data_IF_593437742191
#
_entry.id   IF_593437742191
#
_cell.length_a   1.000
_cell.length_b   1.000
_cell.length_c   1.000
_cell.angle_alpha   90.00
_cell.angle_beta   90.00
_cell.angle_gamma   90.00
#
_symmetry.space_group_name_H-M   'P 1'
#
loop_
_entity.id
_entity.type
_entity.pdbx_description
1 polymer ?
#
# COMPACT_ATOMS: atom_id res chain seq x y z
N UNK A 1 -56.99 -93.84 -4.39
CA UNK A 1 -57.65 -93.50 -2.99
C UNK A 1 -56.78 -93.26 -1.89
N UNK A 2 -57.40 -92.64 -0.78
CA UNK A 2 -56.77 -92.18 -0.13
C UNK A 2 -57.21 -92.77 1.41
N UNK A 3 -55.90 -93.40 2.05
CA UNK A 3 -55.59 -94.07 3.61
C UNK A 3 -55.63 -93.23 4.76
N UNK A 4 -56.31 -93.20 5.85
CA UNK A 4 -56.08 -92.27 7.07
C UNK A 4 -55.68 -93.49 7.92
N UNK A 5 -54.94 -93.05 9.13
CA UNK A 5 -54.50 -93.35 10.41
C UNK A 5 -55.76 -92.45 11.06
N UNK A 6 -56.21 -93.28 11.83
CA UNK A 6 -56.56 -92.70 13.24
C UNK A 6 -55.87 -92.94 14.29
N UNK A 7 -56.30 -91.63 15.13
CA UNK A 7 -55.68 -91.41 16.45
C UNK A 7 -55.42 -93.33 17.33
N UNK A 8 -56.11 -94.63 17.02
CA UNK A 8 -55.60 -95.53 17.42
C UNK A 8 -54.85 -96.93 16.91
N UNK A 9 -54.55 -95.95 15.41
CA UNK A 9 -53.11 -96.53 14.84
C UNK A 9 -54.05 -97.66 13.61
N UNK A 10 -55.70 -97.70 13.87
CA UNK A 10 -56.04 -98.54 12.95
C UNK A 10 -56.30 -97.81 11.48
N UNK A 11 -55.78 -98.42 10.34
CA UNK A 11 -56.12 -98.51 9.01
C UNK A 11 -57.23 -98.03 8.87
N UNK A 12 -57.90 -96.74 8.01
CA UNK A 12 -58.83 -96.26 7.41
C UNK A 12 -59.50 -96.05 6.68
N UNK A 13 -60.34 -96.36 5.48
CA UNK A 13 -60.29 -96.02 4.25
C UNK A 13 -61.25 -94.34 4.27
N UNK A 14 -60.33 -93.38 3.38
CA UNK A 14 -61.27 -92.16 3.88
C UNK A 14 -61.96 -91.63 2.53
N UNK A 15 -61.09 -91.93 1.64
CA UNK A 15 -61.88 -91.64 0.50
C UNK A 15 -61.17 -92.39 -0.72
N UNK A 16 -62.17 -93.22 -1.75
CA UNK A 16 -61.99 -94.06 -2.89
C UNK A 16 -62.26 -93.25 -4.21
N UNK A 17 -61.87 -93.32 -4.66
CA UNK A 17 -61.96 -93.36 -6.31
C UNK A 17 -61.56 -93.80 -7.05
N UNK A 18 -62.71 -94.06 -8.41
CA UNK A 18 -64.05 -94.62 -8.31
C UNK A 18 -64.22 -94.84 -6.74
N UNK A 19 -65.59 -94.81 -6.61
CA UNK A 19 -66.41 -95.51 -5.26
C UNK A 19 -66.35 -96.90 -5.42
N UNK A 20 -65.99 -97.36 -3.85
CA UNK A 20 -65.98 -98.96 -3.79
C UNK A 20 -65.15 -99.96 -4.75
N UNK A 21 -63.97 -98.84 -5.39
CA UNK A 21 -62.45 -99.27 -6.43
C UNK A 21 -61.86 -100.80 -5.16
N UNK A 22 -62.12 -100.48 -4.13
CA UNK A 22 -61.25 -101.41 -3.34
C UNK A 22 -62.07 -103.02 -3.41
N UNK A 23 -63.49 -103.05 -3.14
CA UNK A 23 -64.47 -104.32 -3.11
C UNK A 23 -64.13 -104.81 -3.93
N UNK A 24 -64.60 -103.54 -5.61
CA UNK A 24 -64.85 -104.44 -7.06
C UNK A 24 -63.11 -105.02 -7.07
N UNK A 25 -61.92 -104.69 -7.04
CA UNK A 25 -60.72 -105.24 -7.22
C UNK A 25 -60.59 -106.78 -6.33
N UNK A 26 -61.68 -106.78 -5.19
CA UNK A 26 -61.17 -107.58 -3.97
C UNK A 26 -60.52 -107.40 -2.92
N UNK A 27 -59.68 -105.98 -2.68
CA UNK A 27 -58.97 -105.50 -1.76
C UNK A 27 -59.37 -105.70 -0.36
N UNK A 28 -58.89 -106.41 0.46
CA UNK A 28 -58.97 -106.47 1.75
C UNK A 28 -58.69 -105.61 2.54
N UNK A 29 -59.14 -105.77 3.69
CA UNK A 29 -58.11 -104.40 4.87
C UNK A 29 -56.65 -105.13 5.46
N UNK A 30 -56.83 -106.35 5.49
CA UNK A 30 -55.48 -107.20 5.96
C UNK A 30 -54.35 -106.55 4.84
N UNK A 31 -54.73 -106.30 3.27
CA UNK A 31 -53.78 -106.29 2.39
C UNK A 31 -53.20 -104.82 2.29
N UNK A 32 -54.59 -103.81 2.65
CA UNK A 32 -54.03 -102.46 2.63
C UNK A 32 -52.56 -102.45 4.05
N UNK A 33 -53.28 -102.84 4.91
CA UNK A 33 -52.30 -102.93 5.89
C UNK A 33 -50.98 -103.26 5.53
N UNK A 34 -50.78 -104.32 5.14
CA UNK A 34 -49.05 -104.35 4.62
C UNK A 34 -48.85 -103.61 4.11
N UNK A 35 -49.48 -102.75 2.44
CA UNK A 35 -48.86 -101.85 1.85
C UNK A 35 -48.72 -100.53 2.96
N UNK A 36 -49.22 -100.07 4.10
CA UNK A 36 -49.14 -99.50 5.09
C UNK A 36 -47.95 -99.81 5.98
N UNK A 37 -47.90 -100.71 6.52
CA UNK A 37 -46.54 -101.06 7.05
C UNK A 37 -45.25 -101.75 6.49
N UNK A 38 -45.34 -101.71 5.37
CA UNK A 38 -44.00 -101.79 4.33
C UNK A 38 -44.12 -100.06 4.37
N UNK A 39 -44.76 -98.82 4.70
CA UNK A 39 -44.16 -97.28 4.11
C UNK A 39 -43.84 -96.98 5.67
N UNK A 40 -44.29 -97.89 6.97
CA UNK A 40 -43.67 -97.88 8.47
C UNK A 40 -42.75 -98.02 8.59
N UNK A 41 -42.05 -99.42 8.18
CA UNK A 41 -40.87 -99.32 7.59
C UNK A 41 -39.66 -99.19 7.43
N UNK A 42 -40.18 -98.04 6.23
CA UNK A 42 -39.00 -96.78 5.98
C UNK A 42 -39.37 -95.82 6.74
N UNK A 43 -38.45 -95.71 7.64
CA UNK A 43 -38.16 -94.40 8.79
C UNK A 43 -39.15 -93.26 8.62
N UNK A 44 -40.18 -93.24 9.31
CA UNK A 44 -41.27 -92.28 9.42
C UNK A 44 -41.28 -90.99 8.53
N UNK A 45 -40.58 -90.55 7.45
CA UNK A 45 -40.51 -89.56 6.57
C UNK A 45 -41.70 -89.95 5.41
N UNK A 46 -41.86 -88.64 4.74
CA UNK A 46 -42.58 -89.46 3.38
C UNK A 46 -42.18 -90.60 2.65
N UNK A 47 -42.29 -91.55 1.86
CA UNK A 47 -41.92 -92.07 0.93
C UNK A 47 -42.95 -93.04 0.46
N UNK A 48 -41.87 -93.01 -0.93
CA UNK A 48 -43.11 -93.92 -1.92
C UNK A 48 -42.99 -95.32 -2.34
N UNK A 49 -43.96 -96.08 -2.44
CA UNK A 49 -43.67 -98.04 -2.67
C UNK A 49 -44.67 -98.19 -3.60
N UNK A 50 -43.99 -98.81 -4.19
CA UNK A 50 -44.49 -99.85 -5.70
C UNK A 50 -44.40 -101.08 -4.69
N UNK A 51 -45.45 -101.75 -4.62
CA UNK A 51 -45.75 -103.43 -4.62
C UNK A 51 -47.00 -104.11 -5.49
N UNK A 52 -46.54 -105.32 -5.17
CA UNK A 52 -47.62 -106.27 -5.61
C UNK A 52 -48.46 -107.19 -4.76
N UNK A 53 -49.61 -106.33 -4.17
CA UNK A 53 -50.89 -107.28 -3.35
C UNK A 53 -51.81 -108.50 -3.68
N UNK A 54 -51.70 -108.91 -5.66
CA UNK A 54 -52.52 -109.99 -5.42
C UNK A 54 -51.69 -110.23 -6.32
N UNK A 55 -52.10 -111.00 -7.44
CA UNK A 55 -51.48 -111.86 -8.60
C UNK A 55 -51.34 -111.09 -9.73
N UNK A 56 -52.39 -109.98 -10.02
CA UNK A 56 -52.59 -109.43 -11.24
C UNK A 56 -53.39 -108.32 -10.67
N UNK A 57 -52.60 -107.63 -9.52
CA UNK A 57 -52.80 -106.46 -9.24
C UNK A 57 -51.75 -105.43 -7.77
N UNK A 58 -51.12 -104.75 -8.80
CA UNK A 58 -50.08 -104.02 -7.78
C UNK A 58 -50.48 -102.42 -7.10
N UNK A 59 -49.95 -102.13 -6.20
CA UNK A 59 -50.01 -100.56 -5.92
C UNK A 59 -49.00 -99.83 -5.68
N UNK A 60 -49.07 -98.74 -6.48
CA UNK A 60 -48.17 -97.42 -6.59
C UNK A 60 -48.46 -96.25 -5.22
N UNK A 61 -48.09 -96.55 -3.96
CA UNK A 61 -48.30 -95.22 -2.61
C UNK A 61 -47.23 -94.51 -2.14
N UNK A 62 -47.79 -93.59 -1.57
CA UNK A 62 -47.10 -92.70 -1.51
C UNK A 62 -47.54 -92.14 0.04
N UNK A 63 -46.51 -92.66 0.80
CA UNK A 63 -47.38 -92.43 2.49
C UNK A 63 -46.61 -90.57 2.65
N UNK A 64 -47.40 -90.08 3.27
CA UNK A 64 -47.21 -88.17 3.64
C UNK A 64 -46.02 -88.07 4.76
N UNK A 65 -45.97 -89.38 5.60
CA UNK A 65 -44.99 -88.86 6.98
C UNK A 65 -45.35 -88.15 7.87
N UNK A 66 -44.15 -87.41 8.80
CA UNK A 66 -44.00 -86.59 9.55
C UNK A 66 -42.66 -85.88 9.01
N UNK A 67 -42.73 -85.05 8.32
CA UNK A 67 -41.43 -84.06 7.93
C UNK A 67 -41.63 -82.83 8.41
N UNK A 68 -40.93 -82.49 9.26
CA UNK A 68 -40.31 -81.30 10.38
C UNK A 68 -39.94 -80.11 9.06
N UNK A 69 -39.29 -80.72 7.47
CA UNK A 69 -38.55 -79.38 7.08
C UNK A 69 -39.75 -79.48 5.49
N UNK A 70 -40.23 -80.43 5.20
CA UNK A 70 -41.43 -80.26 3.41
C UNK A 70 -42.76 -80.63 3.57
N UNK A 71 -43.41 -80.57 4.67
CA UNK A 71 -44.93 -81.54 4.69
C UNK A 71 -45.67 -80.54 5.26
N UNK A 72 -46.76 -79.65 4.76
CA UNK A 72 -48.08 -78.83 5.07
C UNK A 72 -49.30 -80.07 5.20
N UNK A 73 -49.66 -80.80 6.00
CA UNK A 73 -50.49 -81.84 5.52
C UNK A 73 -50.23 -83.15 6.96
N UNK A 74 -51.95 -83.34 8.38
CA UNK A 74 -51.85 -84.16 8.84
C UNK A 74 -50.91 -85.41 8.56
N UNK A 75 -49.96 -85.80 9.38
CA UNK A 75 -49.17 -86.25 8.60
C UNK A 75 -49.27 -87.97 8.86
N UNK A 76 -49.71 -88.34 8.47
CA UNK A 76 -50.36 -90.03 8.82
C UNK A 76 -51.17 -90.61 7.57
N UNK A 77 -51.55 -90.24 6.46
CA UNK A 77 -52.42 -89.88 5.01
C UNK A 77 -51.41 -90.85 3.89
N UNK A 78 -52.18 -92.10 3.26
CA UNK A 78 -51.25 -92.66 2.28
C UNK A 78 -52.49 -92.51 1.05
N UNK A 79 -51.71 -92.29 0.01
CA UNK A 79 -52.37 -91.94 -1.35
C UNK A 79 -51.66 -93.03 -2.11
N UNK A 80 -52.91 -94.24 -2.20
CA UNK A 80 -52.53 -95.40 -3.15
C UNK A 80 -53.56 -95.74 -4.81
N UNK A 81 -52.54 -95.89 -5.53
CA UNK A 81 -53.34 -96.19 -7.02
C UNK A 81 -53.11 -97.66 -7.07
N UNK A 82 -54.19 -98.04 -7.48
CA UNK A 82 -54.11 -99.25 -7.88
C UNK A 82 -53.74 -99.26 -9.16
N UNK A 83 -53.21 -100.80 -9.55
CA UNK A 83 -52.51 -100.56 -10.83
C UNK A 83 -52.24 -101.99 -11.47
N UNK A 84 -53.05 -102.33 -12.94
CA UNK A 84 -53.10 -103.57 -13.27
C UNK A 84 -51.49 -104.10 -13.46
N UNK A 85 -51.45 -104.77 -14.14
CA UNK A 85 -49.80 -105.83 -14.74
C UNK A 85 -49.64 -105.37 -15.85
N UNK A 86 -50.52 -104.75 -16.46
CA UNK A 86 -50.16 -104.07 -17.99
C UNK A 86 -50.31 -102.21 -17.68
N UNK A 87 -49.92 -101.96 -16.58
CA UNK A 87 -49.30 -100.58 -15.94
C UNK A 87 -48.34 -100.53 -16.38
N UNK A 88 -47.81 -99.73 -17.54
CA UNK A 88 -46.35 -98.78 -17.04
C UNK A 88 -46.41 -97.66 -16.23
N UNK A 89 -45.26 -97.66 -15.74
CA UNK A 89 -45.28 -96.50 -14.97
C UNK A 89 -44.57 -95.53 -15.05
N UNK A 90 -44.75 -94.08 -15.66
CA UNK A 90 -43.68 -93.05 -16.07
C UNK A 90 -42.97 -92.89 -14.95
N UNK A 91 -41.67 -92.67 -15.25
CA UNK A 91 -40.36 -92.64 -14.46
C UNK A 91 -40.73 -91.17 -13.27
N UNK A 92 -41.81 -90.59 -13.15
CA UNK A 92 -42.05 -89.67 -12.76
C UNK A 92 -43.03 -89.43 -12.23
N UNK A 93 -43.62 -90.73 -11.50
CA UNK A 93 -45.04 -90.97 -11.15
C UNK A 93 -45.11 -90.95 -9.75
N UNK A 94 -44.06 -91.19 -8.80
CA UNK A 94 -43.79 -90.72 -7.79
C UNK A 94 -44.23 -89.08 -7.85
N UNK A 95 -43.64 -88.08 -8.37
CA UNK A 95 -43.73 -86.50 -8.13
C UNK A 95 -44.94 -86.92 -8.27
N UNK A 96 -45.70 -87.24 -9.54
CA UNK A 96 -47.23 -87.08 -9.31
C UNK A 96 -48.37 -87.64 -8.33
N UNK A 97 -47.68 -88.43 -7.85
CA UNK A 97 -48.46 -88.94 -6.55
C UNK A 97 -48.08 -88.04 -5.79
N UNK A 98 -47.29 -87.52 -5.78
CA UNK A 98 -46.32 -86.48 -4.22
C UNK A 98 -47.14 -85.45 -4.40
N UNK A 99 -47.48 -84.89 -5.48
CA UNK A 99 -48.16 -83.45 -6.07
C UNK A 99 -49.63 -84.18 -5.36
N UNK A 100 -50.72 -84.69 -5.72
CA UNK A 100 -51.98 -85.37 -5.74
C UNK A 100 -52.08 -85.50 -3.93
N UNK A 101 -50.50 -85.75 -3.09
CA UNK A 101 -51.00 -85.69 -1.63
C UNK A 101 -50.62 -83.94 -1.43
N UNK A 102 -49.88 -83.67 -1.69
CA UNK A 102 -49.88 -81.62 -1.34
C UNK A 102 -50.95 -80.93 -1.98
N UNK A 103 -51.31 -81.21 -3.14
CA UNK A 103 -52.57 -80.16 -3.55
C UNK A 103 -53.88 -80.43 -2.69
N UNK A 104 -54.13 -81.92 -2.71
CA UNK A 104 -55.66 -82.77 -2.18
C UNK A 104 -55.35 -82.51 -0.70
N UNK A 105 -54.34 -83.16 0.26
CA UNK A 105 -54.58 -83.17 1.38
C UNK A 105 -54.59 -82.12 2.12
N UNK A 106 -54.64 -80.79 2.18
CA UNK A 106 -54.59 -79.34 2.39
C UNK A 106 -56.28 -79.47 2.59
N UNK A 107 -56.67 -79.52 1.18
CA UNK A 107 -57.96 -79.01 1.06
C UNK A 107 -58.86 -80.63 0.98
N UNK A 108 -58.67 -81.35 2.00
CA UNK A 108 -59.46 -82.37 2.24
C UNK A 108 -61.02 -82.03 2.84
N UNK A 109 -60.77 -81.10 4.20
CA UNK A 109 -62.42 -80.65 4.83
C UNK A 109 -63.09 -79.33 3.88
N UNK A 110 -62.47 -79.40 2.26
CA UNK A 110 -63.42 -78.13 1.57
C UNK A 110 -64.79 -78.78 0.96
N UNK A 111 -65.63 -78.43 0.68
CA UNK A 111 -66.94 -78.75 -0.15
C UNK A 111 -66.30 -79.68 -1.39
N UNK A 112 -65.64 -78.82 -2.16
CA UNK A 112 -65.15 -79.22 -3.85
C UNK A 112 -64.10 -80.75 -3.68
N UNK A 113 -63.75 -80.60 -2.43
CA UNK A 113 -62.82 -81.98 -2.44
C UNK A 113 -62.99 -83.21 -3.32
N UNK A 114 -64.22 -83.66 -3.25
CA UNK A 114 -64.52 -84.63 -4.27
C UNK A 114 -64.38 -84.32 -5.54
N UNK A 115 -64.38 -82.89 -5.92
CA UNK A 115 -64.22 -82.57 -7.56
C UNK A 115 -62.74 -82.33 -7.68
N UNK A 116 -61.52 -82.25 -6.90
CA UNK A 116 -60.37 -82.26 -6.84
C UNK A 116 -59.78 -83.52 -7.13
N UNK A 117 -60.53 -84.40 -6.41
CA UNK A 117 -59.62 -85.76 -6.42
C UNK A 117 -60.22 -86.09 -7.55
N UNK A 118 -61.49 -85.99 -8.12
CA UNK A 118 -61.79 -86.55 -9.43
C UNK A 118 -60.94 -86.00 -10.68
N UNK A 119 -60.59 -84.56 -10.19
CA UNK A 119 -59.82 -84.27 -11.10
C UNK A 119 -58.76 -84.68 -11.27
N UNK A 120 -57.43 -84.75 -9.84
CA UNK A 120 -56.35 -85.13 -9.95
C UNK A 120 -56.17 -86.55 -10.51
N UNK A 121 -57.12 -87.43 -10.45
CA UNK A 121 -57.47 -88.72 -10.96
C UNK A 121 -56.94 -88.74 -12.66
N UNK A 122 -58.07 -88.15 -13.15
CA UNK A 122 -58.10 -88.02 -14.67
C UNK A 122 -56.70 -87.52 -15.31
N UNK A 123 -56.11 -86.61 -14.23
CA UNK A 123 -54.84 -85.75 -14.85
C UNK A 123 -53.98 -86.97 -14.83
N UNK A 124 -54.15 -87.40 -13.74
CA UNK A 124 -52.87 -88.60 -13.63
C UNK A 124 -53.08 -89.54 -14.33
N UNK A 125 -54.59 -90.36 -14.81
CA UNK A 125 -54.54 -91.38 -16.04
C UNK A 125 -54.44 -90.92 -17.23
N UNK A 126 -54.35 -89.89 -17.26
CA UNK A 126 -54.01 -88.61 -19.11
C UNK A 126 -52.13 -89.00 -19.05
N UNK A 127 -52.04 -88.54 -18.42
CA UNK A 127 -50.18 -88.39 -17.72
C UNK A 127 -49.79 -86.89 -17.84
N UNK A 128 -50.73 -86.46 -17.88
CA UNK A 128 -51.00 -84.37 -17.71
C UNK A 128 -50.43 -83.98 -17.04
N UNK A 129 -50.55 -84.69 -15.31
CA UNK A 129 -49.99 -83.98 -13.93
C UNK A 129 -48.28 -83.64 -13.93
N UNK A 130 -47.83 -82.54 -13.86
CA UNK A 130 -46.68 -82.20 -13.80
C UNK A 130 -45.74 -82.60 -12.54
N UNK A 131 -44.48 -83.68 -12.58
CA UNK A 131 -44.20 -83.99 -11.37
C UNK A 131 -43.21 -82.89 -10.35
N UNK A 132 -42.47 -82.07 -11.12
CA UNK A 132 -41.58 -80.94 -10.63
C UNK A 132 -42.63 -79.46 -10.21
N UNK A 133 -43.24 -79.96 -9.67
CA UNK A 133 -44.85 -78.35 -9.33
C UNK A 133 -43.79 -77.42 -8.74
N UNK A 134 -42.97 -77.92 -7.43
CA UNK A 134 -42.68 -77.68 -6.32
C UNK A 134 -41.38 -76.70 -6.94
N UNK A 135 -40.47 -77.35 -7.29
CA UNK A 135 -39.09 -76.84 -8.05
C UNK A 135 -39.15 -75.70 -9.13
N UNK A 136 -40.68 -75.56 -9.89
CA UNK A 136 -41.45 -74.41 -10.91
C UNK A 136 -41.44 -73.35 -9.85
N UNK A 137 -42.57 -73.47 -8.95
CA UNK A 137 -42.61 -72.56 -7.84
C UNK A 137 -41.60 -71.68 -7.17
N UNK A 138 -40.58 -72.69 -6.39
CA UNK A 138 -39.11 -72.22 -6.55
C UNK A 138 -38.73 -71.19 -7.16
N UNK A 139 -38.31 -71.69 -7.85
CA UNK A 139 -37.76 -70.83 -9.35
C UNK A 139 -38.55 -69.75 -9.51
N UNK A 140 -39.37 -69.75 -9.88
CA UNK A 140 -40.48 -68.51 -9.86
C UNK A 140 -40.43 -67.54 -9.20
N UNK A 141 -39.89 -68.11 -8.20
CA UNK A 141 -40.05 -67.03 -6.66
C UNK A 141 -38.52 -66.08 -6.97
N UNK A 142 -37.78 -66.84 -7.09
CA UNK A 142 -36.28 -66.34 -7.54
C UNK A 142 -36.10 -65.30 -8.56
N UNK A 143 -37.08 -66.18 -9.77
CA UNK A 143 -36.91 -65.32 -10.98
C UNK A 143 -37.60 -63.81 -10.41
N UNK A 144 -38.59 -63.62 -9.60
CA UNK A 144 -39.17 -62.79 -8.82
C UNK A 144 -38.21 -62.20 -8.12
N UNK A 145 -37.68 -62.06 -7.34
CA UNK A 145 -36.54 -61.76 -6.00
C UNK A 145 -35.20 -61.04 -7.37
N UNK A 146 -34.83 -61.55 -8.36
CA UNK A 146 -33.51 -60.92 -8.97
C UNK A 146 -34.37 -60.22 -9.79
N UNK A 147 -35.65 -60.28 -10.41
CA UNK A 147 -36.15 -58.94 -11.23
C UNK A 147 -36.43 -58.08 -10.57
N UNK A 148 -36.63 -57.85 -9.77
CA UNK A 148 -37.01 -56.63 -8.03
C UNK A 148 -35.68 -56.65 -7.85
N UNK A 149 -34.50 -56.66 -7.63
CA UNK A 149 -33.48 -56.69 -7.35
C UNK A 149 -33.09 -55.71 -8.56
N UNK A 150 -33.01 -56.44 -10.00
CA UNK A 150 -32.63 -55.55 -11.09
C UNK A 150 -32.97 -54.53 -11.47
N UNK A 151 -34.08 -54.21 -11.17
CA UNK A 151 -35.00 -52.87 -11.14
C UNK A 151 -34.87 -51.89 -10.10
N UNK A 152 -34.51 -52.47 -8.55
CA UNK A 152 -34.11 -51.35 -7.61
C UNK A 152 -32.22 -50.83 -8.11
N UNK A 153 -31.88 -51.64 -8.56
CA UNK A 153 -30.28 -51.06 -8.96
C UNK A 153 -30.65 -50.68 -10.75
N UNK A 154 -31.54 -50.76 -11.70
CA UNK A 154 -31.41 -50.01 -12.74
C UNK A 154 -31.62 -48.43 -12.17
N UNK A 155 -32.54 -48.55 -11.20
CA UNK A 155 -33.43 -46.71 -10.28
C UNK A 155 -31.98 -46.17 -9.85
N UNK A 156 -31.37 -47.09 -9.02
CA UNK A 156 -29.97 -46.48 -8.37
C UNK A 156 -28.60 -46.02 -9.28
N UNK A 157 -28.63 -46.55 -10.57
CA UNK A 157 -27.91 -46.16 -11.58
C UNK A 157 -28.07 -44.87 -12.40
N UNK A 158 -29.72 -44.89 -12.34
CA UNK A 158 -30.39 -43.93 -13.15
C UNK A 158 -30.33 -42.32 -12.35
N UNK A 159 -30.10 -42.93 -11.04
CA UNK A 159 -29.63 -41.53 -10.30
C UNK A 159 -28.49 -41.12 -10.24
N UNK A 160 -27.60 -41.96 -9.87
CA UNK A 160 -26.32 -41.65 -10.04
C UNK A 160 -25.29 -41.27 -11.47
N UNK A 161 -26.39 -41.62 -12.75
CA UNK A 161 -25.83 -41.13 -13.98
C UNK A 161 -26.37 -39.68 -14.00
N UNK A 162 -27.47 -39.26 -13.49
CA UNK A 162 -28.23 -37.87 -13.28
C UNK A 162 -26.96 -37.09 -12.25
N UNK A 163 -26.96 -37.65 -11.39
CA UNK A 163 -26.02 -36.99 -10.53
C UNK A 163 -24.17 -36.47 -10.83
N UNK A 164 -23.76 -37.28 -11.31
CA UNK A 164 -22.74 -37.47 -12.04
C UNK A 164 -22.71 -36.28 -13.40
N UNK A 165 -24.09 -36.61 -14.16
CA UNK A 165 -24.14 -35.23 -14.87
C UNK A 165 -24.23 -33.82 -14.59
N UNK A 166 -24.95 -33.54 -13.01
CA UNK A 166 -24.96 -32.35 -12.73
C UNK A 166 -23.86 -31.87 -12.42
N UNK A 167 -22.78 -32.99 -11.56
CA UNK A 167 -21.72 -32.34 -11.08
C UNK A 167 -20.50 -31.98 -12.37
N UNK A 168 -20.84 -32.83 -13.58
CA UNK A 168 -20.19 -32.47 -14.57
C UNK A 168 -20.30 -31.11 -15.06
N UNK A 169 -21.51 -30.41 -15.40
CA UNK A 169 -21.72 -28.93 -15.56
C UNK A 169 -21.46 -28.33 -14.25
N UNK A 170 -21.32 -28.42 -12.98
CA UNK A 170 -20.59 -27.65 -11.99
C UNK A 170 -19.14 -27.27 -11.97
N UNK A 171 -18.73 -29.08 -12.72
CA UNK A 171 -17.21 -28.14 -12.92
C UNK A 171 -16.89 -27.80 -14.13
N UNK A 172 -17.50 -27.77 -15.01
CA UNK A 172 -17.33 -26.95 -16.09
C UNK A 172 -17.99 -25.37 -15.81
N UNK A 173 -18.81 -25.17 -15.01
CA UNK A 173 -18.91 -23.94 -14.80
C UNK A 173 -17.80 -23.19 -13.61
N UNK A 174 -17.12 -23.80 -12.93
CA UNK A 174 -16.48 -23.75 -12.24
C UNK A 174 -14.68 -23.43 -13.09
N UNK A 175 -15.03 -23.90 -13.97
CA UNK A 175 -13.93 -24.37 -15.19
C UNK A 175 -13.96 -22.84 -16.04
N UNK A 176 -15.03 -22.15 -16.02
CA UNK A 176 -15.13 -21.15 -16.77
C UNK A 176 -14.67 -20.01 -15.78
N UNK A 177 -15.20 -20.03 -14.56
CA UNK A 177 -15.06 -18.93 -13.60
C UNK A 177 -13.61 -18.79 -13.23
N UNK A 178 -13.29 -19.63 -13.12
CA UNK A 178 -11.33 -19.76 -13.26
C UNK A 178 -10.75 -19.54 -14.11
N UNK A 179 -11.09 -19.39 -15.72
CA UNK A 179 -10.67 -18.75 -16.69
C UNK A 179 -11.00 -17.37 -16.86
N UNK A 180 -12.11 -16.75 -16.35
CA UNK A 180 -12.19 -15.56 -16.11
C UNK A 180 -11.42 -14.32 -15.19
N UNK A 181 -11.47 -15.20 -14.19
CA UNK A 181 -10.42 -15.33 -13.05
C UNK A 181 -8.89 -14.68 -13.46
N UNK A 182 -8.57 -15.32 -14.15
CA UNK A 182 -7.26 -15.84 -14.94
C UNK A 182 -6.80 -14.31 -15.71
N UNK A 183 -8.09 -14.47 -16.58
CA UNK A 183 -7.97 -13.15 -17.69
C UNK A 183 -8.21 -11.54 -16.82
N UNK A 184 -9.09 -11.36 -15.65
CA UNK A 184 -8.94 -10.35 -14.91
C UNK A 184 -7.47 -9.93 -14.03
N UNK A 185 -7.22 -11.30 -13.59
CA UNK A 185 -5.79 -11.11 -13.06
C UNK A 185 -4.35 -10.58 -13.93
N UNK A 186 -4.55 -11.19 -15.24
CA UNK A 186 -3.87 -10.78 -16.18
C UNK A 186 -3.58 -9.26 -16.63
N UNK A 187 -5.27 -9.22 -16.69
CA UNK A 187 -5.12 -7.22 -16.87
C UNK A 187 -5.01 -6.67 -16.12
N UNK A 188 -5.00 -6.62 -15.14
CA UNK A 188 -4.72 -6.54 -13.44
C UNK A 188 -3.26 -6.17 -13.65
N UNK A 189 -2.66 -7.15 -13.74
CA UNK A 189 -1.32 -7.06 -13.91
C UNK A 189 -0.64 -6.10 -15.04
N UNK A 190 -0.89 -6.27 -15.75
CA UNK A 190 -0.92 -4.99 -17.08
C UNK A 190 -1.17 -3.76 -17.07
N UNK A 191 -2.35 -3.39 -15.88
CA UNK A 191 -2.34 -1.65 -15.51
C UNK A 191 -1.51 -1.48 -14.07
N UNK A 192 -0.97 -2.71 -13.18
CA UNK A 192 -0.06 -2.59 -12.72
C UNK A 192 1.42 -2.32 -12.93
N UNK A 193 1.93 -2.58 -13.92
CA UNK A 193 2.70 -2.25 -15.14
C UNK A 193 2.81 -1.35 -15.45
N UNK A 194 1.89 -0.49 -16.32
CA UNK A 194 1.55 0.66 -16.56
C UNK A 194 1.80 1.75 -15.53
N UNK A 195 0.70 1.57 -14.78
CA UNK A 195 1.50 2.50 -13.40
C UNK A 195 3.07 2.49 -12.75
N UNK A 196 3.83 1.58 -12.80
CA UNK A 196 4.98 1.65 -12.72
C UNK A 196 5.45 2.24 -13.42
N UNK A 197 5.48 2.08 -14.79
CA UNK A 197 5.97 2.74 -15.70
C UNK A 197 6.11 4.38 -15.64
N UNK A 198 4.66 4.64 -15.43
CA UNK A 198 3.90 5.99 -15.18
C UNK A 198 4.84 6.79 -13.93
N UNK A 199 4.74 5.91 -12.63
CA UNK A 199 5.29 6.16 -11.64
C UNK A 199 6.99 6.23 -11.49
N UNK A 200 7.41 5.62 -12.68
CA UNK A 200 9.25 5.99 -12.83
C UNK A 200 9.48 7.26 -13.36
N UNK A 201 8.51 7.30 -14.56
CA UNK A 201 8.68 8.68 -15.41
C UNK A 201 8.28 9.99 -14.21
N UNK A 202 7.46 10.22 -13.29
CA UNK A 202 7.10 10.83 -12.43
C UNK A 202 8.01 11.14 -11.78
N UNK A 203 9.10 10.20 -11.24
CA UNK A 203 10.04 9.95 -10.40
C UNK A 203 11.17 10.84 -10.90
N UNK A 204 11.34 10.10 -11.69
CA UNK A 204 12.66 10.62 -12.83
C UNK A 204 12.02 12.41 -13.21
N UNK A 205 10.93 13.02 -13.54
CA UNK A 205 10.43 14.07 -13.70
C UNK A 205 10.65 15.04 -12.30
N UNK A 206 10.23 14.60 -11.39
CA UNK A 206 11.05 15.24 -9.54
C UNK A 206 12.05 15.49 -9.74
N UNK A 207 12.97 14.32 -9.96
CA UNK A 207 14.22 14.67 -9.76
C UNK A 207 15.01 16.03 -10.70
N UNK A 208 14.30 16.01 -11.91
CA UNK A 208 14.76 16.75 -12.75
C UNK A 208 14.25 17.99 -12.25
N UNK A 209 12.75 18.64 -11.70
CA UNK A 209 12.93 19.27 -11.16
C UNK A 209 13.29 20.10 -10.20
N UNK A 210 13.61 18.92 -8.65
CA UNK A 210 14.31 19.14 -7.90
C UNK A 210 15.95 19.93 -8.25
N UNK A 211 16.85 19.25 -9.40
CA UNK A 211 17.41 19.54 -9.69
C UNK A 211 18.04 21.21 -10.51
N UNK A 212 16.78 21.85 -11.24
CA UNK A 212 16.56 22.72 -11.79
C UNK A 212 16.12 24.00 -10.64
N UNK A 213 15.44 23.64 -9.59
CA UNK A 213 15.15 24.53 -8.51
C UNK A 213 16.78 25.07 -7.36
N UNK A 214 17.40 23.66 -7.48
CA UNK A 214 18.51 23.56 -6.49
C UNK A 214 19.49 24.64 -7.71
N UNK A 215 19.61 24.41 -9.04
CA UNK A 215 20.54 25.45 -9.96
C UNK A 215 19.81 26.98 -9.54
N UNK A 216 18.46 27.01 -10.05
CA UNK A 216 17.83 28.55 -9.83
C UNK A 216 18.38 28.92 -8.33
N UNK A 217 18.29 28.09 -7.54
CA UNK A 217 18.20 28.77 -6.09
C UNK A 217 20.02 29.44 -6.18
N UNK A 218 21.10 28.43 -6.17
CA UNK A 218 22.26 29.33 -6.41
C UNK A 218 22.45 30.27 -7.55
N UNK A 219 21.97 30.46 -8.41
CA UNK A 219 21.75 31.72 -9.82
C UNK A 219 21.22 32.81 -8.20
N UNK A 220 20.46 32.75 -7.49
CA UNK A 220 19.22 33.99 -6.85
C UNK A 220 20.67 33.93 -5.64
N UNK A 221 21.21 33.04 -5.08
CA UNK A 221 22.43 33.71 -4.13
C UNK A 221 23.63 34.38 -4.37
N UNK A 222 24.06 33.97 -5.73
CA UNK A 222 24.92 34.64 -6.73
C UNK A 222 24.70 35.94 -7.33
N UNK A 223 22.98 36.16 -7.50
CA UNK A 223 22.86 37.75 -7.61
C UNK A 223 22.47 38.53 -6.55
N UNK A 224 22.46 38.06 -5.07
CA UNK A 224 22.11 38.45 -4.15
C UNK A 224 23.37 38.91 -3.27
N UNK A 225 24.44 38.12 -3.70
CA UNK A 225 26.15 38.36 -3.30
C UNK A 225 26.22 39.75 -4.25
N UNK A 226 26.09 39.34 -5.34
CA UNK A 226 26.41 40.90 -6.27
C UNK A 226 25.45 41.98 -6.07
N UNK A 227 24.76 41.83 -5.58
CA UNK A 227 23.43 42.98 -5.38
C UNK A 227 24.32 43.77 -4.03
N UNK A 228 24.33 42.96 -3.17
CA UNK A 228 24.82 43.45 -1.51
C UNK A 228 26.57 44.46 -2.16
N UNK A 229 27.16 43.42 -2.58
CA UNK A 229 28.57 44.53 -2.92
C UNK A 229 28.30 45.18 -3.74
N UNK A 230 26.86 45.53 -4.46
CA UNK A 230 26.84 46.73 -5.19
C UNK A 230 26.40 48.05 -4.22
N UNK A 231 25.94 47.41 -3.32
CA UNK A 231 25.07 48.36 -2.23
C UNK A 231 25.84 48.76 -1.48
N UNK A 232 27.01 48.38 -1.31
CA UNK A 232 28.23 48.57 -0.18
C UNK A 232 29.06 49.53 -0.80
N UNK A 233 29.37 49.49 -2.24
CA UNK A 233 30.22 50.54 -3.13
C UNK A 233 29.51 51.38 -3.37
N UNK A 234 27.99 51.68 -3.42
CA UNK A 234 27.05 52.46 -3.52
C UNK A 234 26.98 53.25 -2.49
N UNK A 235 27.02 52.85 -1.11
CA UNK A 235 27.20 53.46 0.38
C UNK A 235 28.69 54.16 0.39
N UNK A 236 29.41 53.82 -0.34
CA UNK A 236 30.89 53.97 -0.19
C UNK A 236 31.09 55.61 -1.14
N UNK A 237 30.31 55.29 -2.02
CA UNK A 237 30.18 56.34 -2.69
C UNK A 237 29.41 57.90 -2.55
N UNK A 238 28.65 57.53 -1.50
CA UNK A 238 27.91 58.27 -0.65
C UNK A 238 28.15 58.95 0.20
N UNK A 239 29.73 58.21 1.11
CA UNK A 239 30.45 58.83 2.00
C UNK A 239 31.29 59.52 1.14
N UNK A 240 31.77 59.82 0.07
CA UNK A 240 32.66 59.93 -0.40
C UNK A 240 31.97 61.66 -1.02
N UNK A 241 31.20 61.61 -1.38
CA UNK A 241 29.69 62.79 -1.85
C UNK A 241 29.97 63.82 -0.80
N UNK A 242 29.24 63.51 0.41
CA UNK A 242 29.19 63.78 1.72
C UNK A 242 30.81 64.65 1.84
N UNK A 243 31.84 63.73 1.92
CA UNK A 243 33.20 64.51 2.10
C UNK A 243 33.52 65.91 0.85
N UNK A 244 33.23 65.10 0.24
CA UNK A 244 33.53 66.19 -0.99
C UNK A 244 32.55 67.14 -0.59
N UNK A 245 31.56 67.51 -0.39
CA UNK A 245 30.91 68.49 -0.07
C UNK A 245 31.20 69.53 1.52
N UNK A 246 31.64 68.72 2.40
CA UNK A 246 32.25 69.34 3.75
C UNK A 246 33.68 69.63 3.30
N UNK A 247 35.08 69.89 2.53
CA UNK A 247 35.94 69.86 2.03
C UNK A 247 35.25 71.34 0.50
N UNK A 248 34.34 71.04 -0.06
CA UNK A 248 33.81 72.31 -1.06
C UNK A 248 33.14 73.62 0.20
N UNK A 249 32.48 72.62 1.16
CA UNK A 249 32.65 74.11 2.08
C UNK A 249 33.20 74.63 2.99
N UNK A 250 34.40 74.01 2.88
CA UNK A 250 35.44 74.21 3.84
C UNK A 250 36.86 74.97 2.91
N UNK A 251 36.85 74.69 1.23
CA UNK A 251 37.03 75.72 0.99
C UNK A 251 36.44 76.83 0.58
N UNK A 252 35.45 77.32 0.66
CA UNK A 252 34.63 78.33 0.40
C UNK A 252 34.96 79.54 1.75
N UNK A 253 35.02 78.73 2.80
CA UNK A 253 35.42 79.62 3.79
C UNK A 253 36.77 79.91 3.93
N UNK A 254 37.30 79.29 3.39
CA UNK A 254 39.22 79.54 3.53
C UNK A 254 38.93 80.74 2.08
N UNK A 255 38.17 80.50 1.20
CA UNK A 255 38.82 81.73 0.55
C UNK A 255 38.20 82.92 1.18
N UNK A 256 36.96 83.09 1.80
CA UNK A 256 36.31 84.21 2.02
C UNK A 256 37.40 85.01 3.60
N UNK A 257 37.70 83.88 3.92
CA UNK A 257 39.06 84.54 4.97
C UNK A 257 40.26 84.92 4.39
N UNK A 258 40.83 84.49 3.48
CA UNK A 258 41.74 84.68 2.23
C UNK A 258 41.67 86.63 1.61
N UNK A 259 40.10 86.13 1.26
CA UNK A 259 39.80 87.49 0.72
C UNK A 259 39.90 88.78 2.17
N UNK A 260 38.86 88.39 3.18
CA UNK A 260 39.50 89.22 4.29
C UNK A 260 40.87 89.79 4.90
N UNK A 261 41.56 88.51 4.51
CA UNK A 261 43.36 89.22 5.04
C UNK A 261 43.65 89.81 3.65
N UNK A 262 43.72 89.48 2.44
CA UNK A 262 43.65 90.41 1.90
C UNK A 262 43.29 91.87 1.37
N UNK A 263 41.98 92.23 1.99
CA UNK A 263 41.46 92.98 2.38
C UNK A 263 42.08 93.90 3.50
N UNK A 264 42.54 93.51 4.64
CA UNK A 264 43.39 93.67 5.50
C UNK A 264 44.75 94.11 5.44
N UNK A 265 45.56 93.19 4.59
CA UNK A 265 47.17 93.34 3.91
C UNK A 265 46.49 94.77 2.90
N UNK A 266 45.88 95.00 2.18
CA UNK A 266 45.45 96.11 1.51
C UNK A 266 45.47 97.44 2.20
N UNK A 267 44.07 97.27 3.49
CA UNK A 267 44.53 98.51 4.41
C UNK A 267 45.85 98.78 5.48
N UNK A 268 46.46 97.81 5.72
CA UNK A 268 47.71 97.91 6.14
C UNK A 268 49.44 98.62 4.89
N UNK A 269 48.74 98.24 3.84
CA UNK A 269 49.63 98.73 2.62
C UNK A 269 49.69 99.83 2.60
N UNK A 270 48.00 100.59 2.89
CA UNK A 270 47.94 101.87 2.64
C UNK A 270 48.19 102.88 4.23
N UNK A 271 48.31 102.33 5.60
CA UNK A 271 48.83 102.76 6.37
C UNK A 271 49.97 102.95 6.09
N UNK A 272 51.03 101.25 5.36
CA UNK A 272 52.49 101.94 5.51
C UNK A 272 52.84 102.97 4.83
N UNK A 273 52.22 103.14 3.72
CA UNK A 273 52.15 104.17 2.39
C UNK A 273 52.14 105.63 3.24
N UNK A 274 51.22 106.08 4.33
CA UNK A 274 50.92 106.77 5.05
C UNK A 274 52.09 107.11 6.16
N UNK A 275 52.76 106.04 6.77
CA UNK A 275 53.51 106.34 8.02
C UNK A 275 55.10 106.30 6.89
N UNK A 276 55.22 105.95 5.98
CA UNK A 276 56.36 106.11 5.10
C UNK A 276 56.52 107.68 4.55
N UNK A 277 54.79 108.33 3.96
CA UNK A 277 54.91 109.72 4.05
C UNK A 277 55.44 110.79 4.96
N UNK A 278 54.67 110.22 5.83
CA UNK A 278 55.26 111.25 7.47
C UNK A 278 56.78 110.90 7.54
N UNK A 279 57.42 109.86 7.47
CA UNK A 279 58.87 109.53 7.90
C UNK A 279 59.56 110.66 6.99
N UNK A 280 59.00 110.45 5.05
CA UNK A 280 59.67 111.58 4.17
C UNK A 280 59.74 112.80 4.82
N UNK A 281 58.15 112.86 5.75
CA UNK A 281 58.18 114.58 5.57
C UNK A 281 58.86 114.73 6.99
N UNK A 282 59.09 114.49 7.85
CA UNK A 282 60.25 114.28 8.60
C UNK A 282 61.94 114.46 7.89
N UNK A 283 62.12 113.65 7.12
CA UNK A 283 63.28 113.83 6.57
C UNK A 283 63.65 115.02 5.89
N UNK A 284 62.63 116.01 5.45
CA UNK A 284 62.78 117.15 4.79
C UNK A 284 62.92 118.28 5.94
N UNK A 285 62.14 118.00 6.89
CA UNK A 285 62.56 119.04 8.01
C UNK A 285 63.49 118.64 8.65
N UNK A 286 64.22 117.70 8.18
CA UNK A 286 65.74 117.25 8.98
C UNK A 286 66.84 117.73 7.98
N UNK A 287 66.74 118.03 6.67
CA UNK A 287 67.26 118.85 5.66
C UNK A 287 66.89 120.44 5.64
N UNK A 288 66.58 121.03 6.18
CA UNK A 288 66.81 122.58 6.67
C UNK A 288 67.06 122.97 8.03
N UNK A 289 67.87 121.66 8.97
CA UNK A 289 68.94 122.21 9.89
C UNK A 289 70.30 122.78 9.49
N UNK A 290 71.09 122.15 8.22
CA UNK A 290 72.28 122.42 8.05
C UNK A 290 72.37 123.81 7.43
N UNK A 291 71.22 124.72 6.65
CA UNK A 291 70.93 125.47 6.40
C UNK A 291 70.75 126.97 7.33
N UNK A 292 70.00 126.13 8.71
CA UNK A 292 70.41 127.05 9.84
C UNK A 292 71.33 127.13 10.56
N UNK A 293 72.42 125.65 11.02
CA UNK A 293 73.62 126.02 10.81
C UNK A 293 74.80 127.22 10.05
N UNK A 294 74.61 126.84 8.87
CA UNK A 294 75.17 127.59 8.15
C UNK A 294 75.10 129.76 8.21
N UNK A 295 73.70 129.92 8.49
CA UNK A 295 73.41 131.25 9.02
C UNK A 295 73.72 131.45 10.35
N UNK A 296 74.27 130.53 11.14
CA UNK A 296 74.60 130.88 12.43
C UNK A 296 76.27 130.87 12.05
N UNK A 297 76.88 130.33 11.68
CA UNK A 297 78.24 130.65 10.82
C UNK A 297 78.58 132.17 10.69
N UNK A 298 77.87 132.78 9.45
CA UNK A 298 78.05 134.05 9.20
C UNK A 298 77.97 134.91 10.23
N UNK A 299 76.65 134.91 11.03
CA UNK A 299 76.78 135.68 12.20
C UNK A 299 77.76 135.74 13.24
N UNK A 300 78.29 135.09 13.60
CA UNK A 300 78.95 134.67 14.26
C UNK A 300 80.45 135.84 13.45
N UNK A 301 80.84 135.36 12.21
CA UNK A 301 81.95 135.36 11.58
C UNK A 301 82.26 137.30 11.85
N UNK A 302 80.60 137.70 11.61
CA UNK A 302 80.41 139.28 11.98
C UNK A 302 80.59 139.63 13.12
N UNK A 303 80.20 138.74 14.10
CA UNK A 303 80.62 139.48 15.50
C UNK A 303 82.27 139.40 15.88
N UNK A 304 83.02 138.74 15.25
CA UNK A 304 84.31 138.70 15.38
C UNK A 304 85.06 140.05 15.19
N UNK A 305 84.38 140.51 13.83
CA UNK A 305 85.35 141.46 12.76
C UNK A 305 84.66 142.61 13.85
N UNK A 306 83.79 142.75 14.36
CA UNK A 306 83.10 144.23 14.90
C UNK A 306 84.05 143.98 16.50
N UNK A 307 84.56 143.12 16.78
CA UNK A 307 85.32 142.94 18.15
C UNK A 307 86.80 143.47 17.68
N UNK A 308 87.14 143.17 16.88
CA UNK A 308 88.42 143.58 16.78
C UNK A 308 88.89 145.18 15.89
N UNK A 309 88.01 145.73 15.40
CA UNK A 309 88.16 147.06 15.08
C UNK A 309 87.53 147.86 16.83
N UNK A 310 86.83 147.53 17.77
CA UNK A 310 86.49 148.16 18.73
C UNK A 310 87.87 147.96 19.81
N UNK A 311 88.71 146.86 19.85
CA UNK A 311 89.89 146.91 20.26
C UNK A 311 91.34 147.60 19.57
N UNK A 312 91.45 148.31 18.48
CA UNK A 312 92.10 148.95 17.81
C UNK A 312 91.95 150.51 18.07
N UNK A 313 90.25 150.74 17.70
CA UNK A 313 89.69 152.03 18.34
C UNK A 313 90.49 152.48 19.53
N UNK A 314 90.71 151.56 20.68
CA UNK A 314 91.13 151.53 22.21
C UNK A 314 92.22 151.96 22.37
N UNK A 315 93.19 151.17 21.40
CA UNK A 315 94.71 151.74 21.23
C UNK A 315 95.09 153.22 20.88
N UNK A 316 94.60 153.64 19.60
CA UNK A 316 94.36 155.24 18.88
C UNK A 316 94.25 156.39 19.77
N UNK A 317 92.95 155.87 20.63
CA UNK A 317 92.65 157.20 21.63
C UNK A 317 93.70 156.77 22.74
N UNK A 318 94.45 155.86 22.94
CA UNK A 318 95.55 156.11 24.36
C UNK A 318 96.88 157.03 23.76
N UNK A 319 97.35 156.90 22.41
CA UNK A 319 98.02 157.44 22.11
C UNK A 319 98.40 158.95 21.79
N UNK A 320 96.69 159.64 21.28
CA UNK A 320 96.44 161.24 21.19
C UNK A 320 96.33 161.55 22.59
N UNK A 321 95.83 160.47 23.71
CA UNK A 321 96.01 161.37 25.31
C UNK A 321 97.21 161.49 25.77
N UNK A 322 98.60 161.02 25.27
CA UNK A 322 99.86 161.10 25.53
C UNK A 322 100.46 162.50 24.59
N UNK A 323 100.04 162.63 23.71
CA UNK A 323 100.64 163.77 22.83
C UNK A 323 99.99 165.03 23.44
N UNK A 324 98.54 165.07 24.06
CA UNK A 324 98.19 166.28 24.43
C UNK A 324 99.07 166.82 26.04
N UNK A 325 99.27 165.79 26.15
CA UNK A 325 100.58 165.67 27.67
C UNK A 325 101.76 166.94 27.53
N UNK A 326 102.44 165.99 26.69
CA UNK A 326 103.46 166.87 26.09
C UNK A 326 103.66 168.54 25.40
N UNK A 327 102.21 168.73 24.81
CA UNK A 327 101.97 169.97 24.09
C UNK A 327 101.47 171.20 25.28
N UNK A 328 101.03 170.57 26.80
CA UNK A 328 100.73 171.27 27.95
C UNK A 328 102.04 170.85 29.06
N UNK A 329 103.06 170.38 28.35
CA UNK A 329 104.23 170.65 29.29
C UNK A 329 105.59 171.36 28.40
N UNK A 330 105.39 171.58 27.59
CA UNK A 330 105.86 172.37 26.42
C UNK A 330 105.26 174.22 26.55
N UNK A 331 104.60 174.07 26.58
CA UNK A 331 103.70 175.29 27.00
C UNK A 331 103.97 176.29 27.86
N UNK A 332 104.35 175.16 28.62
CA UNK A 332 104.61 175.81 30.57
C UNK A 332 106.38 176.21 30.51
N UNK A 333 107.20 175.49 29.36
CA UNK A 333 108.35 175.92 29.29
C UNK A 333 108.26 177.13 28.73
N UNK A 334 107.25 178.07 27.38
CA UNK A 334 107.62 178.97 26.81
C UNK A 334 107.25 179.97 28.14
N UNK A 335 106.22 179.84 28.95
CA UNK A 335 106.03 180.63 30.76
C UNK A 335 106.81 181.07 31.50
N UNK A 336 108.28 180.35 31.54
CA UNK A 336 109.14 180.39 32.79
C UNK A 336 110.35 181.06 31.93
N UNK A 337 110.13 181.17 30.90
CA UNK A 337 112.04 182.08 30.69
C UNK A 337 111.53 183.41 30.38
N UNK A 338 110.04 183.87 30.12
CA UNK A 338 109.59 185.13 29.87
C UNK A 338 109.84 186.31 31.05
N UNK A 339 109.55 185.87 32.52
CA UNK A 339 109.62 186.50 33.21
C UNK A 339 110.41 186.35 34.32
N UNK A 340 111.75 186.52 34.02
CA UNK A 340 112.77 187.20 35.36
C UNK A 340 114.25 187.76 34.83
N UNK A 341 114.23 188.97 34.90
CA UNK A 341 115.16 189.47 34.87
C UNK A 341 115.52 190.42 33.96
N UNK A 342 116.10 191.73 33.17
CA UNK A 342 116.36 192.90 34.69
C UNK A 342 117.36 192.70 35.00
N UNK A 343 118.84 192.45 35.04
CA UNK A 343 119.95 193.84 35.77
C UNK A 343 120.81 193.78 34.91
N UNK A 344 120.97 194.62 34.77
CA UNK A 344 122.91 195.20 33.89
C UNK A 344 122.97 194.47 32.87
#
# INVERSE_FOLDING_TARGET
>A
MILNLDKKSGLSIDIEYPQNVSEELGVTESMLATVFDEHKSVRTGPNYLEMQIKRDLSVASFFTGHSSKHFIGKGDHVITVFLSDEDILPRNFEGQVRRIAYELLPKRKEKKFKELIVRSYELLEKGELDAYWQEREEFQQDIGEKKGRIDDLAQKVSLLVSDRSEHLRNVEALKNEVAELYSKLENWSGQMADLNEYNATLTSKNRELTRLTNVQKMALDQKDERFNNLKAKLGDTVEIEKGAEKLLSEIKRIRMENENLHQEINKLNETNKNLKFKELKAKRESESIPNLEVEVKKLNDKILGITNEKENMKRELMDLKKEIKLISEERDRYYKIVKGSKLQ
#
